data_IF_881151716291
#
_entry.id   IF_881151716291
#
_cell.length_a   1.000
_cell.length_b   1.000
_cell.length_c   1.000
_cell.angle_alpha   90.00
_cell.angle_beta   90.00
_cell.angle_gamma   90.00
#
_symmetry.space_group_name_H-M   'P 1'
#
loop_
_entity.id
_entity.type
_entity.pdbx_description
1 polymer ?
#
# COMPACT_ATOMS: atom_id res chain seq x y z
N UNK A 1 13.69 -9.32 -11.01
CA UNK A 1 12.87 -10.25 -10.21
C UNK A 1 12.09 -11.56 -11.32
N UNK A 2 11.30 -11.01 -11.76
CA UNK A 2 10.50 -11.72 -13.14
C UNK A 2 11.03 -13.03 -13.85
N UNK A 3 12.40 -12.18 -14.64
CA UNK A 3 12.85 -13.24 -15.45
C UNK A 3 13.60 -14.56 -14.66
N UNK A 4 14.34 -14.26 -13.30
CA UNK A 4 14.84 -14.83 -12.38
C UNK A 4 14.10 -15.96 -12.30
N UNK A 5 12.63 -15.87 -11.80
CA UNK A 5 11.79 -16.39 -11.26
C UNK A 5 11.39 -17.74 -12.75
N UNK A 6 10.95 -17.08 -13.47
CA UNK A 6 10.98 -17.77 -14.94
C UNK A 6 12.26 -18.71 -15.05
N UNK A 7 13.59 -18.31 -15.09
CA UNK A 7 14.69 -19.50 -15.22
C UNK A 7 14.90 -20.40 -14.16
N UNK A 8 14.38 -20.07 -13.02
CA UNK A 8 14.30 -20.98 -11.87
C UNK A 8 12.79 -22.10 -11.62
N UNK A 9 11.90 -21.73 -12.53
CA UNK A 9 10.78 -22.60 -12.98
C UNK A 9 11.25 -23.61 -13.98
N UNK A 10 11.86 -22.76 -15.19
CA UNK A 10 12.11 -23.77 -16.04
C UNK A 10 13.10 -24.69 -15.95
N UNK A 11 13.66 -24.24 -15.09
CA UNK A 11 15.36 -25.35 -14.15
C UNK A 11 14.27 -26.88 -13.77
N UNK A 12 13.39 -26.03 -12.39
CA UNK A 12 12.79 -26.86 -11.82
C UNK A 12 12.00 -28.26 -12.58
N UNK A 13 11.42 -27.26 -13.80
CA UNK A 13 10.91 -28.55 -15.13
C UNK A 13 11.31 -29.10 -15.83
N UNK A 14 12.50 -28.73 -15.91
CA UNK A 14 13.09 -29.47 -16.40
C UNK A 14 14.03 -30.61 -16.09
N UNK A 15 14.39 -30.56 -14.42
CA UNK A 15 15.12 -31.38 -14.11
C UNK A 15 13.96 -32.43 -13.11
N UNK A 16 12.66 -32.38 -13.61
CA UNK A 16 11.52 -33.03 -12.66
C UNK A 16 11.29 -34.10 -14.44
N UNK A 17 11.21 -33.62 -15.55
CA UNK A 17 11.64 -34.30 -16.56
C UNK A 17 12.52 -35.34 -16.73
N UNK A 18 13.88 -34.52 -16.56
CA UNK A 18 14.55 -35.68 -16.54
C UNK A 18 14.74 -36.42 -15.42
N UNK A 19 14.63 -36.14 -14.12
CA UNK A 19 14.28 -36.92 -13.16
C UNK A 19 12.78 -38.07 -13.19
N UNK A 20 11.47 -38.00 -14.11
CA UNK A 20 10.64 -38.31 -13.96
C UNK A 20 11.33 -39.95 -15.47
N UNK A 21 11.97 -39.69 -16.56
CA UNK A 21 12.78 -40.37 -17.63
C UNK A 21 13.34 -40.73 -16.75
N UNK A 22 14.29 -40.97 -15.96
CA UNK A 22 15.44 -41.66 -15.72
C UNK A 22 14.58 -42.91 -15.00
N UNK A 23 13.36 -42.70 -14.09
CA UNK A 23 12.66 -43.31 -12.95
C UNK A 23 11.53 -43.86 -13.24
N UNK A 24 11.40 -44.26 -14.18
CA UNK A 24 9.62 -44.08 -14.71
C UNK A 24 9.42 -46.21 -14.55
N UNK A 25 10.60 -46.55 -14.13
CA UNK A 25 10.40 -48.14 -13.21
C UNK A 25 10.72 -47.88 -12.28
N UNK A 26 11.04 -47.40 -11.09
CA UNK A 26 11.60 -47.20 -9.99
C UNK A 26 10.21 -47.36 -9.36
N UNK A 27 9.77 -47.85 -8.85
CA UNK A 27 8.66 -48.47 -7.55
C UNK A 27 9.28 -48.66 -5.66
N UNK A 28 8.76 -47.72 -5.02
CA UNK A 28 8.99 -47.87 -3.87
C UNK A 28 7.94 -48.21 -3.16
N UNK A 29 7.86 -48.71 -2.10
CA UNK A 29 7.24 -49.37 -1.05
C UNK A 29 7.09 -48.34 0.06
N UNK A 30 5.89 -47.57 0.23
CA UNK A 30 5.90 -46.44 1.73
C UNK A 30 4.52 -46.69 2.40
N UNK A 31 5.63 -46.64 3.48
CA UNK A 31 4.79 -46.59 4.71
C UNK A 31 3.92 -45.60 5.44
N UNK A 32 2.93 -45.42 5.09
CA UNK A 32 2.34 -44.15 5.71
C UNK A 32 1.70 -44.26 7.29
N UNK A 33 2.29 -44.48 8.27
CA UNK A 33 1.58 -44.19 9.50
C UNK A 33 1.84 -45.59 10.32
N UNK A 34 0.18 -46.48 9.71
CA UNK A 34 0.64 -47.69 9.84
C UNK A 34 -0.47 -49.05 8.79
N UNK A 35 -0.20 -47.78 7.52
CA UNK A 35 -0.72 -48.29 6.68
C UNK A 35 0.43 -48.57 4.83
N UNK A 36 0.82 -50.07 4.67
CA UNK A 36 1.82 -50.11 4.12
C UNK A 36 1.46 -49.94 2.17
N UNK A 37 1.85 -49.24 1.54
CA UNK A 37 1.57 -49.11 0.15
C UNK A 37 2.65 -49.35 -0.88
N UNK A 38 2.40 -50.81 -1.13
CA UNK A 38 3.54 -51.72 -2.34
C UNK A 38 3.22 -50.79 -3.46
N UNK A 39 4.53 -50.90 -4.38
CA UNK A 39 4.34 -50.37 -5.66
C UNK A 39 4.14 -49.28 -6.23
N UNK A 40 4.48 -48.08 -5.27
CA UNK A 40 3.82 -46.52 -5.73
C UNK A 40 5.21 -46.03 -6.75
N UNK A 41 4.64 -45.95 -7.88
CA UNK A 41 5.72 -44.78 -8.48
C UNK A 41 6.42 -44.07 -8.15
N UNK A 42 7.58 -43.58 -8.17
CA UNK A 42 8.61 -42.67 -6.91
C UNK A 42 7.96 -41.32 -7.50
N UNK A 43 8.28 -40.92 -8.84
CA UNK A 43 7.01 -39.30 -9.59
C UNK A 43 6.02 -38.89 -8.52
N UNK A 44 5.09 -40.07 -8.44
CA UNK A 44 4.05 -39.70 -7.82
C UNK A 44 3.97 -39.19 -6.68
N UNK A 45 5.34 -39.68 -5.76
CA UNK A 45 5.45 -39.08 -4.80
C UNK A 45 6.21 -37.64 -3.90
N UNK A 46 6.94 -37.89 -5.44
CA UNK A 46 7.80 -36.20 -5.41
C UNK A 46 6.92 -35.32 -5.85
N UNK A 47 5.93 -35.56 -7.33
CA UNK A 47 4.43 -34.56 -7.45
C UNK A 47 3.68 -34.67 -5.76
N UNK A 48 2.93 -35.47 -5.40
CA UNK A 48 2.76 -34.95 -3.58
C UNK A 48 3.40 -33.97 -2.91
N UNK A 49 4.63 -34.19 -3.03
CA UNK A 49 5.25 -33.83 -2.11
C UNK A 49 5.44 -32.31 -2.34
N UNK A 50 5.90 -31.91 -3.66
CA UNK A 50 6.38 -30.50 -4.46
C UNK A 50 4.56 -30.18 -4.12
N UNK A 51 3.64 -30.54 -4.13
CA UNK A 51 2.44 -30.29 -4.17
C UNK A 51 1.82 -29.98 -2.91
N UNK A 52 1.93 -30.56 -1.74
CA UNK A 52 2.14 -30.17 -0.50
C UNK A 52 2.87 -29.15 0.27
N UNK A 53 4.39 -29.14 -0.24
CA UNK A 53 5.18 -28.03 -0.35
C UNK A 53 4.47 -26.48 -0.58
N UNK A 54 3.95 -26.71 -1.73
CA UNK A 54 3.64 -25.65 -2.58
C UNK A 54 2.25 -25.27 -1.80
N UNK A 55 1.49 -26.06 -1.85
CA UNK A 55 0.12 -25.72 -0.87
C UNK A 55 0.10 -24.73 0.48
N UNK A 56 1.11 -25.15 1.00
CA UNK A 56 1.62 -24.58 2.87
C UNK A 56 2.38 -23.53 2.61
N UNK A 57 3.31 -23.38 1.19
CA UNK A 57 3.66 -21.38 0.95
C UNK A 57 2.35 -21.05 0.49
N UNK A 58 1.52 -21.12 -0.15
CA UNK A 58 0.34 -20.66 -0.72
C UNK A 58 -1.01 -19.93 0.54
N UNK A 59 -0.92 -21.12 1.31
CA UNK A 59 -1.69 -21.03 2.33
C UNK A 59 -1.09 -19.81 3.18
N UNK A 60 0.36 -20.09 3.71
CA UNK A 60 1.47 -19.02 4.39
C UNK A 60 0.94 -17.43 3.76
N UNK A 61 1.13 -17.11 2.02
CA UNK A 61 1.19 -16.22 1.63
C UNK A 61 -0.78 -15.79 1.61
N UNK A 62 -1.42 -16.52 1.76
CA UNK A 62 -2.49 -16.03 1.83
C UNK A 62 -3.02 -15.58 3.02
N UNK A 63 -2.68 -15.70 4.09
CA UNK A 63 -2.59 -15.64 5.55
C UNK A 63 -1.91 -13.82 5.52
N UNK A 64 -0.85 -13.96 5.44
CA UNK A 64 -0.03 -12.57 5.28
C UNK A 64 -0.50 -11.71 4.45
N UNK A 65 -1.43 -12.09 3.26
CA UNK A 65 -1.92 -11.23 2.18
C UNK A 65 -3.45 -10.71 3.20
N UNK A 66 -3.77 -11.45 3.85
CA UNK A 66 -5.11 -10.76 4.58
C UNK A 66 -4.91 -9.68 5.65
N UNK A 67 -3.84 -10.37 6.45
CA UNK A 67 -3.00 -9.56 7.49
C UNK A 67 -2.50 -7.67 6.66
N UNK A 68 -2.15 -7.90 5.92
CA UNK A 68 -1.79 -6.63 5.21
C UNK A 68 -3.31 -5.84 4.56
N UNK A 69 -4.27 -6.04 4.43
CA UNK A 69 -5.68 -5.51 3.92
C UNK A 69 -6.10 -5.10 5.24
N UNK A 70 -5.95 -6.14 6.22
CA UNK A 70 -6.68 -5.39 7.40
C UNK A 70 -5.97 -4.33 7.93
N UNK A 71 -4.54 -3.88 7.94
CA UNK A 71 -3.64 -3.02 8.49
C UNK A 71 -4.03 -1.99 7.83
N UNK A 72 -4.09 -1.94 6.19
CA UNK A 72 -4.53 -1.20 5.35
C UNK A 72 -5.86 -0.39 5.84
N UNK A 73 -6.56 -1.22 5.98
CA UNK A 73 -7.65 -0.73 7.08
C UNK A 73 -7.46 0.32 8.12
N UNK A 74 -7.12 -0.25 8.75
CA UNK A 74 -7.16 0.51 10.46
C UNK A 74 -6.26 1.91 9.83
N UNK A 75 -5.04 1.65 9.37
CA UNK A 75 -4.20 3.07 8.89
C UNK A 75 -4.88 4.08 8.19
N UNK A 76 -5.74 3.69 7.38
CA UNK A 76 -6.61 4.64 6.49
C UNK A 76 -7.86 5.17 7.45
N UNK A 77 -8.42 4.45 8.73
CA UNK A 77 -9.20 5.17 9.46
C UNK A 77 -8.76 6.09 10.04
N UNK A 78 -7.02 5.78 10.65
CA UNK A 78 -6.51 6.76 11.82
C UNK A 78 -6.12 7.76 10.56
N UNK A 79 -5.74 7.72 9.44
CA UNK A 79 -5.22 8.71 8.77
C UNK A 79 -6.68 10.06 8.74
N UNK A 80 -7.60 9.37 8.40
CA UNK A 80 -9.02 10.28 8.43
C UNK A 80 -9.29 11.12 10.01
N UNK A 81 -9.15 10.14 11.05
CA UNK A 81 -9.71 10.59 12.10
C UNK A 81 -8.51 11.73 12.66
N UNK A 82 -6.91 11.60 12.22
CA UNK A 82 -6.05 12.93 12.22
C UNK A 82 -6.55 13.92 11.54
N UNK A 83 -6.20 13.69 9.98
CA UNK A 83 -7.35 14.96 8.82
C UNK A 83 -8.48 15.67 10.12
N UNK A 84 -9.39 14.56 10.60
CA UNK A 84 -10.65 15.86 10.71
C UNK A 84 -10.24 16.71 12.24
N UNK A 85 -9.20 16.26 12.99
CA UNK A 85 -8.79 16.77 14.10
C UNK A 85 -7.83 17.90 13.48
N UNK A 86 -7.02 17.84 12.77
CA UNK A 86 -6.48 18.48 12.23
C UNK A 86 -7.50 19.81 11.72
N UNK A 87 -8.27 19.48 10.55
CA UNK A 87 -9.27 20.04 9.90
C UNK A 87 -10.53 21.41 11.15
N UNK A 88 -10.45 20.18 12.21
CA UNK A 88 -11.05 21.28 13.30
C UNK A 88 -10.39 22.05 13.87
N UNK A 89 -9.38 21.59 14.12
CA UNK A 89 -8.08 22.70 15.07
C UNK A 89 -8.30 23.93 13.92
N UNK A 90 -7.87 23.56 12.47
CA UNK A 90 -8.27 24.97 11.46
C UNK A 90 -9.30 25.90 11.36
N UNK A 91 -10.45 25.07 11.76
CA UNK A 91 -12.13 26.04 11.44
C UNK A 91 -12.09 26.31 12.53
N UNK A 92 -11.57 25.89 14.10
CA UNK A 92 -12.26 26.49 15.18
C UNK A 92 -11.08 27.08 16.17
N UNK A 93 -9.83 27.52 15.70
CA UNK A 93 -9.00 28.69 15.09
C UNK A 93 -9.59 29.64 14.51
N UNK A 94 -10.31 30.65 15.92
CA UNK A 94 -10.59 32.13 14.81
C UNK A 94 -9.26 32.68 14.15
N UNK A 95 -9.32 32.16 12.86
CA UNK A 95 -8.27 33.18 12.15
C UNK A 95 -8.37 34.55 12.89
N UNK A 96 -6.97 35.15 13.38
CA UNK A 96 -7.18 35.85 14.79
C UNK A 96 -8.07 37.18 14.24
N UNK A 97 -9.22 37.56 14.67
CA UNK A 97 -9.92 38.79 14.62
C UNK A 97 -8.79 40.15 15.21
N UNK A 98 -8.09 40.70 13.86
CA UNK A 98 -7.85 41.49 13.33
C UNK A 98 -8.97 42.36 15.36
N UNK A 99 -8.03 42.41 15.93
CA UNK A 99 -8.52 43.49 16.65
C UNK A 99 -8.82 44.88 15.74
N UNK A 100 -10.19 45.17 16.02
CA UNK A 100 -10.37 46.75 15.66
C UNK A 100 -9.66 47.71 16.26
N UNK A 101 -8.04 47.69 15.57
CA UNK A 101 -7.33 48.91 16.38
C UNK A 101 -8.13 50.20 16.77
N UNK A 102 -8.87 50.22 18.30
CA UNK A 102 -9.41 51.27 18.59
C UNK A 102 -8.57 52.51 18.17
N UNK A 103 -8.93 54.02 17.62
CA UNK A 103 -7.86 55.19 17.84
C UNK A 103 -7.14 55.11 16.97
N UNK A 104 -7.73 54.93 15.17
CA UNK A 104 -7.91 56.05 14.58
C UNK A 104 -8.35 57.52 14.97
N UNK A 105 -7.50 57.92 16.30
CA UNK A 105 -7.22 59.28 16.48
C UNK A 105 -6.93 60.21 14.85
N UNK A 106 -8.35 60.92 14.45
CA UNK A 106 -8.11 62.08 13.73
C UNK A 106 -6.78 62.83 13.73
N UNK A 107 -5.76 63.01 13.48
CA UNK A 107 -4.20 63.80 13.89
C UNK A 107 -4.47 64.70 12.47
N UNK A 108 -5.92 65.77 12.82
CA UNK A 108 -5.87 66.86 12.00
C UNK A 108 -4.41 67.97 12.56
N UNK A 109 -3.34 68.09 12.34
CA UNK A 109 -2.58 68.55 12.67
C UNK A 109 -1.33 68.53 11.87
N UNK A 110 -0.81 68.58 10.36
CA UNK A 110 0.27 69.63 10.10
C UNK A 110 2.19 69.43 10.65
N UNK A 111 2.45 68.67 9.59
CA UNK A 111 3.88 69.21 9.79
C UNK A 111 4.47 68.24 8.42
N UNK A 112 4.78 68.99 8.05
CA UNK A 112 5.56 68.12 6.14
C UNK A 112 6.89 68.40 6.66
N UNK A 113 7.82 67.22 6.72
CA UNK A 113 9.52 67.39 6.55
C UNK A 113 9.63 65.81 6.14
N UNK A 114 11.05 65.50 4.94
CA UNK A 114 11.36 64.53 4.70
C UNK A 114 12.18 63.66 4.90
N UNK A 115 12.16 62.11 4.32
CA UNK A 115 13.29 61.20 3.85
C UNK A 115 14.38 61.14 5.53
N UNK A 116 14.46 60.02 5.54
CA UNK A 116 16.03 59.17 5.64
C UNK A 116 15.71 57.73 5.68
N UNK A 117 16.40 56.98 4.89
CA UNK A 117 16.55 55.63 4.26
C UNK A 117 16.00 54.79 6.20
N UNK A 118 15.44 53.64 5.56
CA UNK A 118 15.62 52.76 6.13
C UNK A 118 15.92 51.18 4.95
N UNK A 119 16.95 51.05 5.11
CA UNK A 119 17.41 49.92 4.13
C UNK A 119 17.09 48.69 4.97
N UNK A 120 15.58 48.12 4.96
CA UNK A 120 15.16 46.33 5.13
C UNK A 120 15.59 45.93 4.34
N UNK A 121 16.59 45.03 4.12
CA UNK A 121 16.65 43.90 3.85
C UNK A 121 15.53 42.91 3.03
N UNK A 122 14.93 43.20 1.63
CA UNK A 122 14.36 41.49 1.12
C UNK A 122 14.97 40.71 1.97
N UNK A 123 14.66 39.72 2.79
CA UNK A 123 14.55 38.16 3.00
C UNK A 123 14.10 37.67 1.77
N UNK A 124 15.07 37.19 0.95
CA UNK A 124 14.14 35.96 0.30
C UNK A 124 13.04 35.14 0.78
N UNK A 125 11.87 34.94 0.12
CA UNK A 125 11.16 33.97 0.91
C UNK A 125 11.73 32.65 0.63
N UNK A 126 11.62 31.64 1.30
CA UNK A 126 12.52 30.37 1.33
C UNK A 126 11.82 30.05 0.18
N UNK A 127 11.98 29.62 -0.91
CA UNK A 127 11.92 28.37 -2.12
C UNK A 127 11.32 27.70 -1.67
N UNK A 128 10.10 27.68 -2.39
CA UNK A 128 9.07 26.58 -2.26
C UNK A 128 9.50 24.89 -2.14
N UNK A 129 9.61 24.13 -1.97
CA UNK A 129 10.05 22.70 -2.13
C UNK A 129 9.32 22.17 -3.82
N UNK A 130 10.30 22.29 -4.46
CA UNK A 130 9.77 21.81 -5.95
C UNK A 130 9.15 19.92 -5.88
N UNK A 131 7.90 20.21 -5.66
CA UNK A 131 7.09 18.92 -5.80
C UNK A 131 7.57 18.32 -6.94
N UNK A 132 8.87 17.33 -7.30
CA UNK A 132 9.04 16.31 -8.30
C UNK A 132 7.91 15.55 -8.79
N UNK A 133 7.33 16.19 -9.86
CA UNK A 133 6.34 15.36 -10.85
C UNK A 133 6.53 13.65 -10.62
N UNK A 134 5.76 13.26 -9.82
CA UNK A 134 5.85 11.75 -9.30
C UNK A 134 4.61 11.21 -9.81
N UNK A 135 5.32 10.68 -11.10
CA UNK A 135 4.35 10.20 -12.74
C UNK A 135 3.81 8.43 -11.99
N UNK A 136 3.89 8.75 -10.32
CA UNK A 136 3.34 7.06 -9.81
C UNK A 136 1.70 7.81 -9.80
N UNK A 137 1.28 7.44 -10.38
CA UNK A 137 -0.44 7.31 -10.85
C UNK A 137 -0.69 5.92 -10.47
N UNK A 138 -1.07 5.40 -9.70
CA UNK A 138 -1.28 3.84 -9.35
C UNK A 138 -2.46 3.83 -10.37
N UNK A 139 -2.54 2.28 -11.76
CA UNK A 139 -3.50 2.04 -12.37
C UNK A 139 -4.70 2.18 -11.77
N UNK A 140 -5.56 2.52 -12.44
CA UNK A 140 -7.43 3.27 -12.26
C UNK A 140 -7.46 2.01 -12.05
N UNK A 141 -7.85 1.05 -11.11
CA UNK A 141 -8.50 -0.07 -10.91
C UNK A 141 -10.35 -0.09 -11.28
N UNK A 142 -10.15 -0.33 -12.75
CA UNK A 142 -11.39 -0.54 -13.30
C UNK A 142 -12.12 -1.54 -12.91
N UNK A 143 -12.76 -1.88 -11.33
CA UNK A 143 -13.41 -2.72 -11.09
C UNK A 143 -14.49 -1.96 -10.81
N UNK A 144 -15.41 -1.18 -11.20
CA UNK A 144 -16.55 -0.90 -11.42
C UNK A 144 -17.14 -1.77 -11.80
N UNK A 145 -17.92 -2.74 -11.19
CA UNK A 145 -18.75 -3.73 -11.00
C UNK A 145 -19.53 -3.59 -9.98
N UNK A 146 -20.63 -2.98 -9.88
CA UNK A 146 -22.07 -3.14 -9.31
C UNK A 146 -22.08 -3.43 -8.04
N UNK A 147 -22.11 -2.35 -7.01
CA UNK A 147 -22.73 -1.95 -5.70
C UNK A 147 -24.45 -1.77 -6.68
N UNK A 148 -25.02 -2.76 -6.70
CA UNK A 148 -26.07 -2.94 -6.51
C UNK A 148 -27.08 -2.25 -5.49
N UNK A 149 -27.46 -1.07 -5.51
CA UNK A 149 -28.39 -0.02 -4.39
C UNK A 149 -29.99 -1.05 -4.68
N UNK A 150 -29.73 -2.33 -3.64
CA UNK A 150 -31.05 -2.36 -3.19
C UNK A 150 -32.03 -1.89 -2.16
N UNK A 151 -32.37 -0.11 -2.85
CA UNK A 151 -33.25 0.58 -1.85
C UNK A 151 -34.60 -0.34 -1.75
N UNK A 152 -34.69 -1.41 -1.08
CA UNK A 152 -36.37 -1.82 -0.95
C UNK A 152 -36.55 -1.00 0.35
N UNK A 153 -37.49 0.50 -0.31
CA UNK A 153 -38.74 0.64 0.62
C UNK A 153 -40.33 0.71 -0.33
N UNK A 154 -40.89 -0.94 0.26
CA UNK A 154 -42.01 -1.11 0.43
C UNK A 154 -42.92 0.00 1.38
N UNK A 155 -43.95 0.31 0.59
CA UNK A 155 -45.22 1.19 1.03
C UNK A 155 -46.31 0.36 1.91
#
# INVERSE_FOLDING_TARGET
MRFFFIVVVLALVVGYIGFTVTNLGSVVSIKLWSSEYPNIPIWLVVIVSIGVGAALIGLLATVEGASIRFENRRLRKTMHKMERELNFLRTTQPSGGRAPEPDAIEDSSRATLPVTAVTATLSEPASAPVYGERDDWPPENDNDDDDAYSGGRAV
#
